data_IF_280972600841
#
_entry.id   IF_280972600841
#
_cell.length_a   1.000
_cell.length_b   1.000
_cell.length_c   1.000
_cell.angle_alpha   90.00
_cell.angle_beta   90.00
_cell.angle_gamma   90.00
#
_symmetry.space_group_name_H-M   'P 1'
#
loop_
_entity.id
_entity.type
_entity.pdbx_description
1 polymer ?
#
# COMPACT_ATOMS: atom_id res chain seq x y z
N UNK A 1 9.29 -24.92 -9.33
CA UNK A 1 7.67 -25.02 -9.41
C UNK A 1 6.99 -24.40 -8.47
N UNK A 2 6.09 -23.54 -8.89
CA UNK A 2 5.44 -23.11 -8.56
C UNK A 2 4.04 -23.32 -9.03
N UNK A 3 3.10 -24.50 -8.55
CA UNK A 3 1.84 -24.77 -8.97
C UNK A 3 0.77 -23.56 -9.10
N UNK A 4 0.30 -23.23 -10.61
CA UNK A 4 -0.55 -22.54 -11.31
C UNK A 4 -2.05 -22.53 -10.70
N UNK A 5 -2.37 -23.28 -9.31
CA UNK A 5 -3.34 -23.47 -8.73
C UNK A 5 -3.08 -23.78 -6.76
N UNK A 6 -3.03 -22.88 -5.84
CA UNK A 6 -2.71 -22.25 -4.81
C UNK A 6 -3.58 -23.14 -3.92
N UNK A 7 -4.21 -24.05 -3.53
CA UNK A 7 -4.80 -24.83 -2.70
C UNK A 7 -5.23 -23.91 -1.32
N UNK A 8 -3.98 -23.00 -1.27
CA UNK A 8 -3.88 -22.39 0.23
C UNK A 8 -5.08 -21.34 0.06
N UNK A 9 -5.30 -20.99 -1.18
CA UNK A 9 -6.50 -20.30 -1.59
C UNK A 9 -7.85 -20.13 -1.31
N UNK A 10 -8.11 -21.90 -1.42
CA UNK A 10 -9.34 -22.40 -1.10
C UNK A 10 -9.98 -23.35 -0.30
N UNK A 11 -8.43 -23.72 0.35
CA UNK A 11 -8.49 -24.61 2.21
C UNK A 11 -8.94 -23.78 2.81
N UNK A 12 -9.58 -24.39 3.66
CA UNK A 12 -10.17 -23.71 5.04
C UNK A 12 -9.22 -23.63 5.79
N UNK A 13 -9.11 -22.58 6.89
CA UNK A 13 -8.04 -22.50 8.27
C UNK A 13 -7.65 -23.95 8.89
N UNK A 14 -8.31 -24.69 8.94
CA UNK A 14 -8.36 -26.20 9.80
C UNK A 14 -7.19 -26.71 8.70
N UNK A 15 -7.64 -26.63 7.70
CA UNK A 15 -6.60 -27.71 6.18
C UNK A 15 -5.71 -26.60 6.25
N UNK A 16 -5.48 -25.23 5.83
CA UNK A 16 -4.33 -25.12 5.97
C UNK A 16 -3.27 -25.46 7.02
N UNK A 17 -3.80 -25.64 8.17
CA UNK A 17 -3.26 -25.86 9.41
C UNK A 17 -2.88 -27.47 9.60
N UNK A 18 -3.18 -28.09 9.11
CA UNK A 18 -2.49 -29.28 8.81
C UNK A 18 -1.77 -29.42 7.80
N UNK A 19 -1.89 -28.61 6.84
CA UNK A 19 -1.24 -28.68 5.82
C UNK A 19 -1.84 -29.77 4.20
N UNK A 20 -2.76 -30.04 4.51
CA UNK A 20 -3.27 -30.84 3.22
C UNK A 20 -5.08 -30.99 3.40
N UNK A 21 -5.36 -30.46 2.27
CA UNK A 21 -7.22 -31.24 1.63
C UNK A 21 -7.57 -32.44 1.39
N UNK A 22 -8.51 -32.86 2.20
CA UNK A 22 -9.40 -33.91 2.03
C UNK A 22 -10.26 -34.06 0.95
N UNK A 23 -9.88 -34.40 -0.51
CA UNK A 23 -11.04 -34.79 -1.49
C UNK A 23 -11.75 -36.47 -1.84
N UNK A 24 -12.87 -36.44 -1.32
CA UNK A 24 -13.33 -38.34 -1.07
C UNK A 24 -12.45 -38.74 -0.31
N UNK A 25 -11.30 -39.73 -1.59
CA UNK A 25 -10.22 -40.74 -0.88
C UNK A 25 -9.19 -40.23 -1.32
N UNK A 26 -8.66 -38.76 -1.57
CA UNK A 26 -7.48 -38.32 -1.53
C UNK A 26 -7.42 -37.22 -0.82
N UNK A 27 -5.85 -37.18 -0.24
CA UNK A 27 -5.23 -36.43 0.43
C UNK A 27 -4.15 -35.66 -0.43
N UNK A 28 -4.31 -34.15 -0.50
CA UNK A 28 -3.42 -32.89 -1.70
C UNK A 28 -3.13 -32.31 -0.59
N UNK A 29 -1.61 -31.99 -0.69
CA UNK A 29 -1.09 -31.49 0.28
C UNK A 29 -0.94 -29.76 -0.43
N UNK A 30 -1.35 -29.33 0.58
CA UNK A 30 -1.86 -27.56 0.29
C UNK A 30 -0.19 -26.73 -0.12
N UNK A 31 0.48 -26.55 0.02
CA UNK A 31 2.23 -26.54 -0.40
C UNK A 31 1.83 -26.42 -1.69
N UNK A 32 2.58 -27.94 -1.93
CA UNK A 32 2.57 -27.88 -3.69
C UNK A 32 1.91 -29.10 -4.44
N UNK A 33 0.24 -29.22 -3.80
CA UNK A 33 -0.67 -30.27 -4.56
C UNK A 33 -0.13 -31.72 -4.65
N UNK A 34 0.83 -32.53 -4.27
CA UNK A 34 0.93 -33.38 -3.91
C UNK A 34 0.14 -34.42 -3.61
N UNK A 35 -0.31 -35.60 -3.78
CA UNK A 35 -1.63 -36.39 -3.97
C UNK A 35 -1.46 -37.88 -3.12
N UNK A 36 -1.96 -38.05 -2.52
CA UNK A 36 -1.96 -39.47 -2.01
C UNK A 36 -3.59 -40.17 -1.45
N UNK A 37 -3.58 -41.13 -2.08
CA UNK A 37 -4.83 -42.06 -1.71
C UNK A 37 -5.08 -42.88 -1.00
N UNK A 38 -6.20 -42.78 -0.01
CA UNK A 38 -6.48 -43.84 1.18
C UNK A 38 -6.65 -45.42 0.34
N UNK A 39 -6.35 -46.19 1.00
CA UNK A 39 -6.16 -47.23 0.90
C UNK A 39 -4.69 -48.17 0.07
N UNK A 40 -4.11 -47.03 -0.51
CA UNK A 40 -3.00 -47.30 -0.85
C UNK A 40 -1.75 -47.01 0.52
N UNK A 41 -0.60 -48.08 0.83
CA UNK A 41 0.44 -47.88 1.62
C UNK A 41 1.58 -47.58 1.00
N UNK A 42 2.13 -46.64 1.58
CA UNK A 42 3.22 -45.48 1.01
C UNK A 42 4.70 -46.17 2.15
N UNK A 43 5.41 -46.73 1.59
CA UNK A 43 6.99 -47.11 2.18
C UNK A 43 7.89 -45.97 1.98
N UNK A 44 8.56 -45.45 3.00
CA UNK A 44 9.36 -44.24 3.43
C UNK A 44 10.24 -44.85 4.39
N UNK A 45 11.76 -44.69 3.87
CA UNK A 45 12.62 -45.04 5.46
C UNK A 45 12.18 -46.51 5.83
N UNK A 46 11.73 -47.40 5.00
CA UNK A 46 11.64 -49.25 5.86
C UNK A 46 10.75 -48.95 6.32
N UNK A 47 9.49 -47.89 6.56
CA UNK A 47 7.96 -47.84 7.59
C UNK A 47 7.24 -47.59 6.67
N UNK A 48 6.34 -48.55 6.53
CA UNK A 48 4.94 -47.97 6.01
C UNK A 48 3.57 -47.49 6.65
N UNK A 49 3.60 -46.49 5.36
CA UNK A 49 2.54 -45.83 5.85
C UNK A 49 1.01 -45.88 5.11
N UNK A 50 0.17 -45.60 5.94
CA UNK A 50 -0.99 -45.06 5.14
C UNK A 50 -1.06 -44.00 4.61
N UNK A 51 -2.15 -43.19 3.91
CA UNK A 51 -1.76 -42.31 3.11
C UNK A 51 -1.97 -40.97 4.12
N UNK A 52 -3.16 -41.04 4.71
CA UNK A 52 -3.14 -39.55 5.51
C UNK A 52 -2.03 -39.53 6.73
N UNK A 53 -0.90 -40.72 7.17
CA UNK A 53 0.10 -40.15 7.87
C UNK A 53 1.23 -40.37 6.88
N UNK A 54 1.01 -40.69 5.53
CA UNK A 54 2.35 -40.30 4.71
C UNK A 54 2.14 -38.66 4.06
N UNK A 55 1.12 -38.23 3.81
CA UNK A 55 0.66 -36.99 3.86
C UNK A 55 2.03 -35.88 4.55
N UNK A 56 1.86 -36.17 5.64
CA UNK A 56 2.59 -35.72 6.80
C UNK A 56 3.64 -35.66 7.14
N UNK A 57 4.28 -36.47 6.20
CA UNK A 57 5.66 -37.29 6.46
C UNK A 57 6.26 -36.34 4.96
N UNK A 58 5.34 -36.36 4.18
CA UNK A 58 5.91 -35.43 2.48
C UNK A 58 5.70 -34.09 3.11
N UNK A 59 4.68 -33.55 4.11
CA UNK A 59 4.81 -32.31 4.37
C UNK A 59 6.01 -31.63 5.61
N UNK A 60 6.57 -32.58 6.31
CA UNK A 60 7.52 -32.70 7.12
C UNK A 60 9.06 -32.20 6.03
N UNK A 61 8.92 -33.44 5.41
CA UNK A 61 10.27 -33.61 4.12
C UNK A 61 10.23 -32.71 3.27
N UNK A 62 9.50 -32.24 2.14
CA UNK A 62 9.02 -31.83 1.67
C UNK A 62 9.22 -29.85 1.78
N UNK A 63 8.53 -29.69 3.06
CA UNK A 63 8.23 -28.57 2.95
C UNK A 63 8.32 -28.10 4.40
N UNK A 64 9.00 -28.53 5.29
CA UNK A 64 9.03 -28.45 6.97
C UNK A 64 8.16 -28.67 7.82
N UNK A 65 8.23 -27.80 8.53
CA UNK A 65 6.67 -26.71 9.31
C UNK A 65 5.87 -26.56 8.43
N UNK A 66 4.90 -26.48 8.56
CA UNK A 66 3.14 -26.21 8.25
C UNK A 66 3.73 -24.81 8.21
N UNK A 67 4.17 -24.23 9.63
CA UNK A 67 4.15 -22.30 9.90
C UNK A 67 5.20 -22.41 9.17
N UNK A 68 6.55 -22.43 9.21
CA UNK A 68 7.75 -22.01 8.35
C UNK A 68 7.40 -22.06 7.36
N UNK A 69 6.79 -23.12 6.43
CA UNK A 69 6.64 -23.28 4.94
C UNK A 69 5.47 -21.63 4.50
N UNK A 70 4.51 -21.23 5.67
CA UNK A 70 3.34 -20.28 5.97
C UNK A 70 4.16 -19.04 5.85
N UNK A 71 5.36 -18.53 6.93
CA UNK A 71 5.95 -17.62 7.21
C UNK A 71 7.05 -17.63 5.66
N UNK A 72 7.16 -17.80 4.98
CA UNK A 72 8.60 -17.71 4.18
C UNK A 72 7.29 -17.80 2.51
N UNK A 73 5.42 -17.85 2.91
CA UNK A 73 4.85 -17.23 1.46
C UNK A 73 5.29 -15.61 1.21
N UNK A 74 5.02 -15.32 0.08
CA UNK A 74 5.21 -13.67 -0.63
C UNK A 74 4.07 -13.06 0.38
N UNK A 75 5.13 -11.62 0.49
CA UNK A 75 4.18 -10.49 1.39
C UNK A 75 2.74 -10.21 0.03
N UNK A 76 2.37 -10.83 -0.62
CA UNK A 76 1.71 -10.58 -1.48
C UNK A 76 0.28 -11.48 -1.29
N UNK A 77 1.02 -13.01 -0.37
CA UNK A 77 0.24 -13.89 0.21
C UNK A 77 -0.43 -13.40 1.71
N UNK A 78 0.99 -13.41 2.37
CA UNK A 78 0.58 -13.22 3.81
C UNK A 78 0.72 -11.71 4.41
N UNK A 79 1.06 -11.06 3.85
CA UNK A 79 0.81 -9.38 4.25
C UNK A 79 1.73 -9.23 5.33
N UNK A 80 2.47 -10.18 5.50
CA UNK A 80 3.51 -9.44 6.27
C UNK A 80 4.97 -8.99 6.17
N UNK A 81 5.73 -7.88 6.95
CA UNK A 81 6.36 -7.54 6.90
C UNK A 81 7.70 -8.61 6.88
N UNK A 82 9.10 -8.46 6.51
CA UNK A 82 10.44 -8.99 7.07
C UNK A 82 10.35 -8.74 8.53
N UNK A 83 10.50 -7.91 9.03
CA UNK A 83 10.62 -7.95 10.42
C UNK A 83 9.60 -8.69 11.41
N UNK A 84 7.96 -8.40 10.62
CA UNK A 84 7.36 -8.89 11.34
C UNK A 84 7.28 -10.97 11.11
N UNK A 85 7.91 -11.10 10.04
CA UNK A 85 8.01 -12.36 9.77
C UNK A 85 9.43 -13.05 10.62
N UNK A 86 10.66 -12.49 10.70
CA UNK A 86 11.51 -12.38 11.79
C UNK A 86 10.75 -12.68 13.42
N UNK A 87 10.32 -11.84 13.28
CA UNK A 87 9.43 -12.11 14.69
C UNK A 87 8.85 -12.98 15.07
N UNK A 88 7.49 -13.49 14.30
CA UNK A 88 7.12 -14.52 14.29
C UNK A 88 7.58 -15.59 14.33
N UNK A 89 8.81 -16.07 13.54
CA UNK A 89 9.63 -17.15 13.86
C UNK A 89 10.18 -17.38 15.08
N UNK A 90 10.95 -16.28 15.77
CA UNK A 90 11.05 -16.50 17.02
C UNK A 90 10.07 -16.13 18.11
N UNK A 91 8.80 -16.37 17.91
CA UNK A 91 7.79 -16.18 18.76
C UNK A 91 7.16 -17.51 18.74
N UNK A 92 7.82 -18.12 17.36
CA UNK A 92 7.42 -19.85 17.34
C UNK A 92 8.10 -20.50 18.27
N UNK A 93 9.08 -20.20 18.37
CA UNK A 93 10.30 -21.19 18.78
C UNK A 93 10.09 -20.95 20.75
N UNK A 94 9.36 -20.04 20.73
CA UNK A 94 9.18 -19.90 22.42
C UNK A 94 9.78 -19.26 22.74
N UNK A 95 11.08 -18.05 22.65
CA UNK A 95 12.42 -16.94 22.93
C UNK A 95 11.38 -16.19 23.87
N UNK A 96 12.05 -15.99 24.59
CA UNK A 96 11.48 -14.56 25.54
C UNK A 96 11.81 -12.73 25.00
N UNK A 97 11.17 -12.19 25.26
CA UNK A 97 11.47 -10.69 24.33
C UNK A 97 12.73 -10.09 24.36
N UNK A 98 13.88 -10.57 25.75
CA UNK A 98 14.73 -10.08 25.38
C UNK A 98 15.92 -10.96 24.47
N UNK A 99 15.44 -12.28 24.43
CA UNK A 99 16.00 -13.10 23.29
C UNK A 99 15.84 -12.62 21.54
N UNK A 100 14.60 -12.18 21.47
CA UNK A 100 14.42 -12.16 20.36
C UNK A 100 14.84 -10.49 19.68
N UNK A 101 14.88 -9.68 20.79
CA UNK A 101 15.43 -8.10 20.96
C UNK A 101 16.97 -8.79 20.19
N UNK A 102 17.60 -9.54 20.79
CA UNK A 102 19.06 -10.36 20.73
C UNK A 102 19.55 -10.90 19.18
N UNK A 103 18.24 -11.54 18.98
CA UNK A 103 18.35 -12.15 17.64
C UNK A 103 18.28 -11.24 16.50
N UNK A 104 17.09 -10.49 16.63
CA UNK A 104 16.90 -9.48 15.47
C UNK A 104 17.54 -8.21 15.38
N UNK A 105 18.03 -7.65 16.46
CA UNK A 105 18.80 -6.37 16.81
C UNK A 105 17.92 -5.66 16.72
N UNK A 106 16.87 -5.06 16.56
CA UNK A 106 15.59 -4.45 16.61
C UNK A 106 15.23 -4.10 18.37
N UNK A 107 15.13 -2.51 18.34
CA UNK A 107 14.44 -1.86 19.03
C UNK A 107 14.91 -2.28 20.71
N UNK A 108 13.67 -2.15 21.48
CA UNK A 108 14.02 -2.60 22.79
C UNK A 108 13.39 -4.19 23.23
N UNK A 109 13.52 -4.20 24.13
CA UNK A 109 12.32 -5.52 24.66
C UNK A 109 11.00 -5.13 24.74
N UNK A 110 10.34 -3.32 25.53
CA UNK A 110 9.34 -2.96 25.14
C UNK A 110 8.73 -2.91 23.67
N UNK A 111 9.61 -2.87 22.68
CA UNK A 111 9.60 -2.79 21.46
C UNK A 111 9.07 -3.98 20.61
N UNK A 112 9.56 -5.11 21.47
CA UNK A 112 9.16 -6.49 20.89
C UNK A 112 7.70 -6.57 21.34
N UNK A 113 7.56 -6.44 23.01
CA UNK A 113 5.95 -6.44 23.53
C UNK A 113 5.04 -6.03 22.71
N UNK A 114 5.54 -4.88 22.44
CA UNK A 114 4.48 -3.79 21.30
C UNK A 114 3.93 -4.40 20.19
N UNK A 115 5.38 -5.11 19.78
CA UNK A 115 4.83 -5.80 18.34
C UNK A 115 4.21 -6.98 18.69
N UNK A 116 3.69 -7.64 19.69
CA UNK A 116 3.24 -9.16 20.25
C UNK A 116 1.68 -8.49 20.22
N UNK A 117 1.61 -7.12 21.18
CA UNK A 117 0.66 -7.25 21.19
C UNK A 117 -0.09 -6.29 19.46
N UNK A 118 0.39 -5.96 18.46
CA UNK A 118 0.15 -5.29 17.61
C UNK A 118 -0.38 -6.62 16.75
N UNK A 119 0.40 -7.92 17.06
CA UNK A 119 -0.07 -9.02 16.12
C UNK A 119 -0.94 -9.63 16.77
N UNK A 120 -1.08 -10.16 18.12
CA UNK A 120 -2.38 -10.18 18.41
C UNK A 120 -3.98 -9.83 18.60
N UNK A 121 -3.59 -8.63 18.27
CA UNK A 121 -4.50 -7.44 18.11
C UNK A 121 -5.24 -8.00 16.32
N UNK A 122 -3.93 -7.62 15.71
CA UNK A 122 -4.32 -8.39 13.92
C UNK A 122 -5.16 -9.55 14.35
N UNK A 123 -4.76 -10.62 14.60
CA UNK A 123 -5.05 -12.03 14.54
C UNK A 123 -6.90 -11.81 14.65
N UNK A 124 -6.72 -11.26 16.51
CA UNK A 124 -8.04 -10.82 16.25
C UNK A 124 -9.05 -10.36 15.47
N UNK A 125 -8.24 -9.20 14.64
CA UNK A 125 -9.70 -8.41 13.56
C UNK A 125 -9.58 -9.49 12.55
N UNK A 126 -8.66 -9.82 12.13
CA UNK A 126 -8.78 -11.23 10.79
C UNK A 126 -9.42 -12.20 11.02
N UNK A 127 -9.95 -12.70 12.20
CA UNK A 127 -10.93 -13.54 12.49
C UNK A 127 -12.09 -13.23 12.37
N UNK A 128 -12.50 -12.00 13.18
CA UNK A 128 -13.62 -10.83 12.95
C UNK A 128 -13.79 -10.69 11.72
N UNK A 129 -12.93 -10.15 10.75
CA UNK A 129 -12.97 -9.92 9.25
C UNK A 129 -13.37 -11.35 8.72
N UNK A 130 -12.65 -12.21 8.69
CA UNK A 130 -12.93 -13.57 7.76
C UNK A 130 -14.18 -14.17 8.16
N UNK A 131 -15.01 -14.13 9.36
CA UNK A 131 -16.45 -14.36 9.87
C UNK A 131 -17.56 -13.51 9.05
N UNK A 132 -16.63 -12.10 8.91
CA UNK A 132 -17.66 -11.41 7.86
C UNK A 132 -18.15 -11.61 7.00
N UNK A 133 -16.65 -12.15 6.11
CA UNK A 133 -16.43 -12.18 4.75
C UNK A 133 -17.36 -13.70 4.76
N UNK A 134 -17.53 -14.65 5.36
CA UNK A 134 -17.62 -15.70 4.97
C UNK A 134 -19.50 -15.92 5.37
N UNK A 135 -19.62 -14.81 5.89
CA UNK A 135 -21.32 -14.40 6.33
C UNK A 135 -21.69 -13.33 4.79
N UNK A 136 -20.93 -12.40 4.49
CA UNK A 136 -21.80 -12.19 2.92
C UNK A 136 -21.67 -12.83 2.25
N UNK A 137 -20.54 -13.92 1.83
CA UNK A 137 -20.54 -15.11 1.08
C UNK A 137 -22.11 -15.89 0.74
N UNK A 138 -22.46 -15.89 2.17
CA UNK A 138 -23.38 -16.90 1.97
C UNK A 138 -24.77 -15.86 1.53
N UNK A 139 -25.10 -14.98 1.61
CA UNK A 139 -25.92 -14.18 1.29
C UNK A 139 -25.39 -13.71 0.05
N UNK A 140 -24.74 -14.04 -0.29
CA UNK A 140 -24.26 -13.51 -2.00
C UNK A 140 -24.85 -14.21 -3.38
N UNK A 141 -25.68 -13.65 -3.91
CA UNK A 141 -27.08 -14.33 -5.04
C UNK A 141 -26.27 -14.02 -6.37
N UNK A 142 -25.70 -12.51 -6.11
CA UNK A 142 -24.78 -11.84 -7.30
C UNK A 142 -23.46 -11.45 -7.19
N UNK A 143 -23.08 -12.62 -6.79
CA UNK A 143 -21.58 -12.32 -6.90
C UNK A 143 -21.04 -12.50 -8.14
N UNK A 144 -20.31 -11.86 -9.00
CA UNK A 144 -19.82 -12.35 -10.07
C UNK A 144 -18.40 -13.15 -10.07
N UNK A 145 -18.66 -14.82 -10.51
CA UNK A 145 -18.17 -15.76 -10.66
C UNK A 145 -16.33 -15.46 -10.32
N UNK A 146 -16.02 -14.06 -10.89
CA UNK A 146 -14.95 -13.43 -11.22
C UNK A 146 -14.36 -13.07 -10.05
N UNK A 147 -15.07 -12.84 -9.06
CA UNK A 147 -14.98 -12.47 -7.36
C UNK A 147 -14.87 -13.58 -6.82
N UNK A 148 -15.29 -14.81 -7.29
CA UNK A 148 -15.46 -16.03 -6.16
C UNK A 148 -14.00 -16.73 -6.40
N UNK A 149 -13.11 -16.53 -7.32
CA UNK A 149 -11.99 -17.07 -7.24
C UNK A 149 -10.82 -16.09 -6.29
N UNK A 150 -9.75 -17.14 -6.42
CA UNK A 150 -8.67 -16.06 -5.62
C UNK A 150 -8.44 -15.32 -6.46
N UNK A 151 -8.05 -13.81 -6.10
CA UNK A 151 -7.25 -12.74 -6.84
C UNK A 151 -6.18 -13.15 -6.97
N UNK A 152 -5.69 -13.99 -7.78
CA UNK A 152 -4.51 -13.85 -8.47
C UNK A 152 -4.09 -12.35 -8.77
N UNK A 153 -3.24 -11.59 -7.88
CA UNK A 153 -3.12 -10.26 -8.25
C UNK A 153 -2.32 -10.68 -9.64
N UNK A 154 -2.48 -10.74 -10.37
CA UNK A 154 -2.35 -10.24 -12.22
C UNK A 154 -1.95 -8.94 -11.77
N UNK A 155 -0.75 -8.41 -11.80
CA UNK A 155 -0.59 -6.69 -11.27
C UNK A 155 -1.70 -5.63 -11.84
N UNK A 156 -2.17 -5.14 -11.15
CA UNK A 156 -3.29 -4.29 -11.23
C UNK A 156 -2.89 -2.98 -12.63
N UNK A 157 -3.07 -3.61 -13.39
CA UNK A 157 -3.03 -1.84 -14.84
C UNK A 157 -3.62 -0.77 -14.07
N UNK A 158 -2.53 0.29 -13.63
CA UNK A 158 -2.98 1.30 -12.98
C UNK A 158 -3.82 1.68 -14.45
N UNK A 159 -5.02 2.12 -13.93
CA UNK A 159 -6.20 2.60 -15.31
C UNK A 159 -5.79 4.00 -15.19
N UNK A 160 -5.81 4.45 -16.57
CA UNK A 160 -5.95 5.50 -17.50
C UNK A 160 -6.32 6.40 -16.90
N UNK A 161 -7.94 6.30 -15.81
CA UNK A 161 -8.60 7.08 -15.40
C UNK A 161 -8.55 8.27 -14.53
N UNK A 162 -7.12 7.40 -13.77
CA UNK A 162 -6.69 7.91 -12.60
C UNK A 162 -5.84 9.62 -12.57
N UNK A 163 -5.49 9.70 -13.59
CA UNK A 163 -4.67 11.12 -14.54
C UNK A 163 -5.92 12.06 -15.11
N UNK A 164 -6.12 13.44 -14.94
CA UNK A 164 -6.26 14.21 -15.86
C UNK A 164 -5.21 14.65 -16.05
N UNK A 165 -4.77 14.31 -17.80
CA UNK A 165 -3.72 14.70 -18.35
C UNK A 165 -4.03 15.36 -19.68
N UNK A 166 -3.82 16.61 -19.55
CA UNK A 166 -4.00 17.74 -20.80
C UNK A 166 -2.99 17.30 -21.86
N UNK A 167 -3.33 17.27 -23.07
CA UNK A 167 -2.07 17.30 -24.09
C UNK A 167 -0.95 18.16 -23.81
N UNK A 168 -1.43 19.85 -23.20
CA UNK A 168 -0.07 20.55 -22.92
C UNK A 168 0.97 20.20 -21.59
N UNK A 169 0.12 19.16 -20.49
CA UNK A 169 1.32 18.52 -19.89
C UNK A 169 2.04 17.30 -20.72
N UNK A 170 1.13 16.56 -21.31
CA UNK A 170 1.94 15.42 -22.02
C UNK A 170 3.28 16.32 -22.54
N UNK A 171 2.84 17.39 -23.77
CA UNK A 171 4.24 18.04 -24.50
C UNK A 171 5.38 17.83 -23.40
N UNK A 172 4.89 18.70 -22.48
CA UNK A 172 5.93 19.39 -21.57
C UNK A 172 6.65 18.37 -20.39
N UNK A 173 6.14 17.64 -20.36
CA UNK A 173 6.71 16.02 -20.41
C UNK A 173 7.31 15.42 -20.92
N UNK A 174 6.95 15.08 -22.51
CA UNK A 174 8.02 14.67 -23.37
C UNK A 174 9.37 15.01 -23.65
N UNK A 175 8.99 16.69 -23.49
CA UNK A 175 10.21 17.57 -23.60
C UNK A 175 10.99 17.85 -22.78
N UNK A 176 10.75 17.22 -21.78
CA UNK A 176 11.56 17.23 -20.09
C UNK A 176 12.41 15.30 -20.20
N UNK A 177 11.66 14.86 -20.50
CA UNK A 177 12.63 13.35 -20.35
C UNK A 177 13.11 12.98 -21.50
N UNK A 178 12.41 13.49 -22.87
CA UNK A 178 12.99 13.48 -24.45
C UNK A 178 13.92 14.30 -25.41
N UNK A 179 15.08 14.59 -24.51
CA UNK A 179 16.01 15.41 -25.26
C UNK A 179 15.81 15.94 -26.73
N UNK A 180 16.01 14.59 -26.94
CA UNK A 180 16.01 14.20 -28.35
C UNK A 180 15.28 13.83 -29.11
N UNK A 181 13.93 14.39 -28.90
CA UNK A 181 12.64 13.98 -29.80
C UNK A 181 12.29 12.31 -28.47
N UNK A 182 10.96 11.68 -29.31
CA UNK A 182 10.13 11.01 -28.72
C UNK A 182 10.80 9.21 -29.18
N UNK A 183 11.58 9.76 -30.17
CA UNK A 183 12.49 8.48 -30.82
C UNK A 183 13.81 7.83 -30.26
N UNK A 184 14.77 9.60 -29.60
CA UNK A 184 15.02 9.06 -28.44
C UNK A 184 15.66 8.46 -27.21
N UNK A 185 16.91 8.66 -27.21
CA UNK A 185 16.85 8.07 -25.05
C UNK A 185 16.03 8.65 -23.79
N UNK A 186 16.02 8.23 -22.98
CA UNK A 186 15.08 8.92 -21.69
C UNK A 186 16.41 9.55 -20.83
N UNK A 187 16.31 10.58 -20.42
CA UNK A 187 17.66 11.17 -19.43
C UNK A 187 17.37 10.36 -17.85
N UNK A 188 15.98 9.86 -17.48
CA UNK A 188 15.95 9.44 -16.20
C UNK A 188 14.69 8.97 -16.35
N UNK A 189 14.49 7.57 -15.33
CA UNK A 189 13.32 7.01 -15.35
C UNK A 189 12.59 7.61 -13.74
N UNK A 190 13.40 7.85 -12.51
CA UNK A 190 13.00 8.42 -11.46
C UNK A 190 12.12 9.79 -11.44
N UNK A 191 10.69 9.42 -11.74
CA UNK A 191 9.93 10.31 -12.06
C UNK A 191 8.34 10.10 -11.23
N UNK A 192 7.72 11.31 -11.00
CA UNK A 192 6.31 11.03 -10.38
C UNK A 192 5.51 9.60 -11.61
N UNK A 193 4.69 9.40 -10.72
CA UNK A 193 3.30 8.14 -11.55
C UNK A 193 3.01 8.63 -12.70
N UNK A 194 2.18 9.97 -12.68
CA UNK A 194 1.89 10.63 -13.91
C UNK A 194 2.49 10.98 -14.99
N UNK A 195 3.86 11.49 -14.61
CA UNK A 195 5.01 11.54 -15.94
C UNK A 195 5.56 10.09 -16.51
N UNK A 196 5.36 9.23 -15.41
CA UNK A 196 5.68 7.64 -16.08
C UNK A 196 4.70 7.00 -16.50
N UNK A 197 3.49 7.10 -16.57
CA UNK A 197 2.50 7.01 -17.58
C UNK A 197 2.63 7.37 -18.78
N UNK A 198 2.87 8.86 -19.07
CA UNK A 198 3.39 9.29 -20.29
C UNK A 198 4.24 8.90 -21.22
N UNK A 199 5.62 9.06 -19.96
CA UNK A 199 6.57 8.13 -20.95
C UNK A 199 6.30 7.05 -21.67
N UNK A 200 5.45 6.14 -20.65
CA UNK A 200 5.19 4.47 -21.04
C UNK A 200 4.33 4.06 -22.26
N UNK A 201 3.67 5.40 -22.00
CA UNK A 201 2.67 5.59 -23.40
C UNK A 201 3.31 5.85 -24.38
N UNK A 202 4.56 6.25 -24.49
CA UNK A 202 4.90 7.13 -25.94
C UNK A 202 6.03 5.81 -26.25
N UNK A 203 6.62 4.96 -25.29
CA UNK A 203 7.15 4.20 -25.51
C UNK A 203 6.48 3.07 -25.97
N UNK A 204 5.22 2.57 -25.93
CA UNK A 204 4.50 1.61 -26.69
C UNK A 204 4.21 1.89 -27.87
N UNK A 205 4.35 3.06 -28.52
CA UNK A 205 4.14 3.14 -29.90
C UNK A 205 5.43 2.55 -30.95
N UNK A 206 6.58 2.59 -30.25
CA UNK A 206 7.52 1.67 -30.80
C UNK A 206 7.74 0.27 -31.02
N UNK A 207 6.59 -0.61 -29.98
CA UNK A 207 5.90 -1.83 -30.63
C UNK A 207 5.01 -1.50 -31.18
N UNK A 208 5.25 -2.90 -32.75
CA UNK A 208 4.07 -2.99 -33.74
C UNK A 208 2.71 -3.77 -32.66
N UNK A 209 1.49 -3.55 -32.92
CA UNK A 209 0.51 -4.36 -32.45
C UNK A 209 0.46 -5.39 -32.82
N UNK A 210 0.60 -5.66 -33.69
CA UNK A 210 0.22 -7.26 -34.63
C UNK A 210 1.16 -8.60 -34.39
N UNK A 211 2.65 -7.96 -33.88
CA UNK A 211 3.30 -8.69 -33.28
C UNK A 211 3.67 -9.27 -32.24
N UNK A 212 3.99 -10.75 -31.99
CA UNK A 212 4.85 -11.07 -30.95
C UNK A 212 6.24 -10.66 -30.70
N UNK A 213 6.44 -10.33 -29.41
CA UNK A 213 7.80 -10.46 -29.41
C UNK A 213 8.58 -11.23 -28.26
N UNK A 214 9.92 -11.61 -28.48
CA UNK A 214 10.34 -12.77 -27.83
C UNK A 214 10.99 -11.61 -26.39
N UNK A 215 11.54 -12.14 -25.32
CA UNK A 215 12.22 -11.14 -24.21
C UNK A 215 13.46 -10.63 -24.66
N UNK A 216 13.92 -11.30 -25.56
CA UNK A 216 15.49 -10.89 -26.10
C UNK A 216 14.94 -9.60 -27.17
N UNK A 217 13.99 -9.65 -27.95
CA UNK A 217 13.59 -8.43 -28.63
C UNK A 217 12.96 -7.72 -27.92
N UNK A 218 12.15 -7.51 -26.83
CA UNK A 218 11.76 -6.68 -26.10
C UNK A 218 13.24 -5.77 -25.39
N UNK A 219 13.54 -6.46 -25.12
CA UNK A 219 15.25 -5.55 -24.06
C UNK A 219 16.09 -5.22 -25.36
N UNK A 220 15.83 -5.44 -26.84
CA UNK A 220 16.26 -4.65 -27.73
C UNK A 220 15.98 -3.62 -27.79
N UNK A 221 14.62 -3.24 -28.08
CA UNK A 221 13.94 -2.36 -28.32
C UNK A 221 13.81 -1.28 -27.08
N UNK A 222 13.76 -1.31 -25.82
CA UNK A 222 14.03 -1.20 -24.78
C UNK A 222 15.18 -0.56 -24.47
N UNK A 223 16.58 -1.18 -25.25
CA UNK A 223 17.67 -0.78 -24.60
C UNK A 223 18.18 0.55 -25.17
N UNK A 224 17.35 0.64 -26.91
CA UNK A 224 17.68 2.39 -27.30
C UNK A 224 17.15 3.32 -26.38
N UNK A 225 15.87 2.86 -25.76
CA UNK A 225 14.93 4.38 -24.82
C UNK A 225 16.17 4.46 -23.68
N UNK A 226 16.40 3.09 -22.66
CA UNK A 226 17.01 3.42 -21.88
C UNK A 226 17.69 2.20 -21.05
N UNK A 227 19.28 2.52 -20.55
CA UNK A 227 20.11 1.55 -20.17
C UNK A 227 19.41 0.59 -18.97
N UNK A 228 18.49 1.10 -18.27
CA UNK A 228 17.65 0.41 -17.52
C UNK A 228 16.52 -0.32 -17.97
N UNK A 229 16.80 -1.26 -19.33
CA UNK A 229 15.38 -1.76 -19.96
C UNK A 229 14.44 -2.79 -19.25
N UNK A 230 15.21 -3.26 -17.59
CA UNK A 230 14.74 -4.41 -17.36
C UNK A 230 13.52 -3.29 -16.32
N UNK A 231 14.24 -2.75 -15.72
CA UNK A 231 12.96 -0.95 -14.95
C UNK A 231 11.51 -0.89 -16.24
N UNK A 232 11.93 -0.66 -17.08
CA UNK A 232 10.97 0.24 -18.50
C UNK A 232 10.13 -1.38 -18.74
N UNK A 233 10.71 -2.76 -18.47
CA UNK A 233 10.03 -3.60 -19.03
C UNK A 233 8.75 -4.25 -17.64
N UNK A 234 9.36 -3.86 -16.52
CA UNK A 234 8.14 -4.27 -15.46
C UNK A 234 7.30 -3.78 -15.36
N UNK A 235 7.58 -1.89 -15.62
CA UNK A 235 6.27 -1.01 -15.34
C UNK A 235 5.61 -1.36 -16.53
N UNK A 236 5.96 -1.42 -18.05
CA UNK A 236 5.15 -1.61 -19.24
C UNK A 236 4.11 -2.79 -18.79
N UNK A 237 4.61 -3.74 -18.21
CA UNK A 237 3.79 -5.19 -17.54
C UNK A 237 2.64 -4.34 -16.36
N UNK A 238 3.38 -3.98 -15.69
CA UNK A 238 2.79 -2.90 -14.46
C UNK A 238 1.41 -2.19 -14.73
N UNK A 239 2.05 -1.34 -15.37
CA UNK A 239 0.54 -0.23 -16.12
C UNK A 239 -0.20 -1.06 -17.03
N UNK A 240 -0.07 -2.35 -17.72
CA UNK A 240 -0.99 -3.14 -18.47
C UNK A 240 -0.45 -2.75 -20.19
N UNK A 241 -0.28 -2.50 -20.34
CA UNK A 241 0.97 -1.72 -21.31
C UNK A 241 1.32 -2.64 -22.43
N UNK A 242 2.11 -3.49 -21.74
CA UNK A 242 2.85 -4.48 -22.36
C UNK A 242 2.15 -6.02 -21.92
N UNK A 243 1.44 -6.98 -22.17
CA UNK A 243 1.06 -8.22 -21.91
C UNK A 243 2.51 -9.37 -22.07
N UNK A 244 2.65 -10.36 -21.40
CA UNK A 244 3.31 -11.41 -21.29
C UNK A 244 3.03 -12.82 -20.70
N UNK A 245 3.45 -14.57 -21.11
CA UNK A 245 3.30 -15.42 -20.71
C UNK A 245 3.61 -15.27 -19.86
N UNK A 246 3.30 -15.76 -18.48
CA UNK A 246 3.94 -16.24 -17.54
C UNK A 246 5.58 -16.83 -17.17
N UNK A 247 5.70 -17.77 -18.73
CA UNK A 247 7.07 -18.25 -18.66
C UNK A 247 8.19 -16.94 -19.21
N UNK A 248 7.83 -15.88 -19.50
CA UNK A 248 8.25 -15.07 -20.11
C UNK A 248 8.51 -15.29 -21.93
N UNK A 249 7.79 -16.23 -22.23
CA UNK A 249 8.72 -16.80 -23.44
C UNK A 249 7.96 -15.59 -24.50
N UNK A 250 7.14 -15.00 -24.55
CA UNK A 250 6.12 -14.04 -25.73
C UNK A 250 5.78 -13.12 -24.55
N UNK A 251 5.98 -11.89 -25.51
CA UNK A 251 5.54 -10.50 -25.36
C UNK A 251 4.52 -9.74 -25.91
N UNK A 252 3.15 -9.34 -25.84
CA UNK A 252 2.64 -8.33 -27.12
C UNK A 252 1.80 -7.33 -26.53
N UNK A 253 1.65 -6.03 -27.29
CA UNK A 253 0.78 -5.03 -26.93
C UNK A 253 -0.62 -5.05 -26.10
N UNK A 254 -0.74 -5.12 -25.45
CA UNK A 254 -2.43 -5.25 -24.50
C UNK A 254 -3.28 -4.42 -25.34
N UNK A 255 -4.30 -5.29 -25.51
CA UNK A 255 -5.37 -4.90 -25.89
C UNK A 255 -6.30 -4.11 -26.28
N UNK A 256 -5.59 -2.92 -25.76
CA UNK A 256 -6.68 -1.46 -25.00
C UNK A 256 -6.35 -0.55 -25.39
N UNK A 257 -5.58 0.08 -26.68
CA UNK A 257 -5.02 1.04 -27.43
C UNK A 257 -5.09 0.66 -28.95
N UNK A 258 -5.55 -0.28 -29.78
CA UNK A 258 -5.33 0.00 -31.29
C UNK A 258 -7.28 0.14 -31.62
N UNK A 259 -7.77 1.35 -31.21
CA UNK A 259 -9.05 1.33 -32.11
C UNK A 259 -9.31 2.88 -31.73
N UNK A 260 -8.19 3.93 -32.01
CA UNK A 260 -9.14 5.15 -31.87
C UNK A 260 -7.73 6.11 -32.90
N UNK A 261 -7.38 5.78 -34.00
CA UNK A 261 -6.86 6.35 -34.84
C UNK A 261 -6.32 5.76 -36.18
N UNK A 262 -7.66 5.32 -36.75
CA UNK A 262 -7.50 5.05 -38.07
C UNK A 262 -8.84 5.99 -39.06
N UNK A 263 -9.09 6.38 -39.57
CA UNK A 263 -10.06 7.30 -40.41
C UNK A 263 -10.99 6.41 -40.85
N UNK A 264 -12.05 6.37 -41.37
CA UNK A 264 -13.33 6.67 -42.74
C UNK A 264 -14.04 5.12 -42.79
N UNK A 265 -15.30 5.39 -41.69
CA UNK A 265 -16.21 4.63 -41.99
C UNK A 265 -17.47 4.84 -40.49
N UNK A 266 -18.64 5.18 -41.07
CA UNK A 266 -20.00 5.70 -40.59
C UNK A 266 -19.97 5.18 -39.00
N UNK A 267 -20.71 6.06 -38.17
CA UNK A 267 -20.97 5.24 -36.85
C UNK A 267 -22.56 4.38 -37.44
N UNK A 268 -22.94 2.70 -37.27
CA UNK A 268 -24.04 2.37 -37.03
C UNK A 268 -23.86 1.45 -35.75
N UNK A 269 -24.20 2.01 -34.61
CA UNK A 269 -25.18 1.18 -33.03
C UNK A 269 -24.95 1.70 -31.98
N UNK A 270 -26.12 2.92 -32.04
CA UNK A 270 -26.97 3.35 -30.84
C UNK A 270 -28.17 2.73 -30.51
N UNK A 271 -28.26 1.48 -30.04
CA UNK A 271 -29.92 1.58 -29.21
C UNK A 271 -29.52 0.02 -28.72
N UNK A 272 -29.01 -0.07 -27.57
CA UNK A 272 -29.32 -1.40 -26.32
C UNK A 272 -29.04 -0.12 -25.24
N UNK A 273 -28.45 0.58 -25.21
CA UNK A 273 -28.09 0.59 -23.64
C UNK A 273 -28.18 1.83 -22.66
N UNK A 274 -29.84 2.65 -23.23
CA UNK A 274 -30.32 3.32 -22.54
C UNK A 274 -30.91 3.20 -21.01
N UNK A 275 -31.56 1.80 -20.95
CA UNK A 275 -32.41 1.35 -19.42
C UNK A 275 -31.99 1.05 -18.68
N UNK A 276 -30.45 1.09 -18.44
CA UNK A 276 -29.38 0.18 -17.44
C UNK A 276 -28.54 1.01 -16.75
N UNK A 277 -28.43 2.04 -17.33
CA UNK A 277 -27.36 3.23 -16.67
C UNK A 277 -27.91 4.25 -15.49
N UNK A 278 -29.10 4.67 -15.24
CA UNK A 278 -30.08 5.09 -14.99
C UNK A 278 -29.97 4.64 -12.94
N UNK A 279 -30.65 3.53 -13.16
CA UNK A 279 -30.25 2.91 -11.80
C UNK A 279 -28.99 2.36 -11.16
N UNK A 280 -28.08 2.12 -11.70
CA UNK A 280 -26.59 2.03 -11.10
C UNK A 280 -26.27 3.05 -11.07
N UNK A 281 -25.94 4.32 -11.51
CA UNK A 281 -25.54 5.88 -10.77
C UNK A 281 -26.46 6.21 -9.57
N UNK A 282 -27.73 5.92 -10.20
CA UNK A 282 -28.59 6.97 -8.19
C UNK A 282 -28.08 5.52 -7.27
N UNK A 283 -27.76 3.94 -6.83
CA UNK A 283 -27.42 3.55 -6.39
C UNK A 283 -26.14 3.68 -6.09
N UNK A 284 -24.97 4.42 -6.55
CA UNK A 284 -23.55 4.02 -7.05
C UNK A 284 -23.64 5.60 -6.27
N UNK A 285 -24.03 6.75 -6.49
CA UNK A 285 -24.23 7.66 -5.27
C UNK A 285 -25.14 7.66 -3.99
N UNK A 286 -26.25 6.96 -3.66
CA UNK A 286 -26.42 6.82 -2.16
C UNK A 286 -25.39 6.20 -1.31
N UNK A 287 -24.66 4.75 -1.96
CA UNK A 287 -23.65 4.51 -1.03
C UNK A 287 -22.86 5.00 -1.01
N UNK A 288 -21.95 5.94 -1.91
CA UNK A 288 -20.99 6.86 -1.41
C UNK A 288 -21.55 7.92 -0.67
N UNK A 289 -22.90 7.96 -0.65
CA UNK A 289 -23.44 9.85 -0.36
C UNK A 289 -23.55 8.83 1.47
N UNK A 290 -23.80 7.69 1.73
CA UNK A 290 -24.38 7.05 3.24
C UNK A 290 -22.65 6.71 4.21
N UNK A 291 -21.49 6.31 2.61
CA UNK A 291 -20.34 6.09 3.87
C UNK A 291 -19.36 7.44 3.89
N UNK A 292 -19.76 8.54 2.62
CA UNK A 292 -19.10 9.51 3.54
C UNK A 292 -19.76 10.36 4.58
N UNK A 293 -21.19 9.86 4.96
CA UNK A 293 -22.02 10.47 5.89
C UNK A 293 -21.73 9.65 7.42
N UNK A 294 -21.58 8.28 7.22
CA UNK A 294 -21.25 7.43 8.28
C UNK A 294 -19.44 7.41 9.07
N UNK A 295 -18.84 7.79 7.84
CA UNK A 295 -17.60 8.49 8.00
C UNK A 295 -17.34 9.97 8.78
N UNK A 296 -18.30 10.69 8.70
CA UNK A 296 -18.35 11.71 9.01
C UNK A 296 -18.81 11.66 10.75
N UNK A 297 -19.63 10.77 10.71
CA UNK A 297 -20.36 10.52 12.19
C UNK A 297 -19.06 9.45 13.02
N UNK A 298 -18.38 9.18 12.22
CA UNK A 298 -16.89 8.46 12.84
C UNK A 298 -15.92 9.44 13.14
N UNK A 299 -16.13 10.33 12.80
CA UNK A 299 -14.90 11.63 12.47
C UNK A 299 -15.49 12.78 13.94
N UNK A 300 -17.34 12.57 14.15
CA UNK A 300 -17.77 13.68 14.94
C UNK A 300 -17.82 12.85 16.28
N UNK A 301 -17.18 11.24 16.34
CA UNK A 301 -17.52 10.59 17.92
C UNK A 301 -16.19 10.81 18.36
N UNK A 302 -14.91 10.64 17.60
CA UNK A 302 -13.65 11.50 18.14
C UNK A 302 -13.89 12.56 18.59
N UNK A 303 -13.78 12.72 20.13
CA UNK A 303 -13.63 14.11 20.69
C UNK A 303 -12.16 15.01 19.95
N UNK A 304 -11.95 15.57 19.02
CA UNK A 304 -11.07 16.66 19.15
C UNK A 304 -10.97 17.61 19.91
N UNK A 305 -9.92 17.89 20.68
CA UNK A 305 -9.58 18.86 21.15
C UNK A 305 -8.87 19.92 20.34
N UNK A 306 -9.00 20.93 20.15
CA UNK A 306 -8.47 22.41 19.16
C UNK A 306 -7.33 22.82 20.36
N UNK A 307 -6.27 23.71 20.15
CA UNK A 307 -5.47 24.72 21.06
C UNK A 307 -3.98 24.99 20.10
N UNK A 308 -3.73 25.83 20.80
CA UNK A 308 -1.98 26.38 20.88
C UNK A 308 -1.22 25.89 21.57
N UNK A 309 -0.06 25.31 20.72
CA UNK A 309 0.98 24.76 21.41
C UNK A 309 1.87 25.35 21.04
N UNK A 310 2.91 25.15 22.14
CA UNK A 310 4.59 25.63 21.64
C UNK A 310 5.82 24.46 21.35
N UNK A 311 7.12 24.93 20.46
CA UNK A 311 7.92 24.07 20.68
C UNK A 311 9.14 25.00 21.13
N UNK A 312 9.68 24.72 22.32
CA UNK A 312 10.23 25.26 22.97
C UNK A 312 11.54 24.37 22.77
N UNK A 313 12.81 25.25 22.06
CA UNK A 313 14.72 24.78 22.66
C UNK A 313 14.61 25.19 24.31
N UNK A 314 14.69 24.29 25.10
CA UNK A 314 15.76 24.37 26.44
C UNK A 314 17.47 24.91 26.36
N UNK A 315 17.99 24.66 25.32
CA UNK A 315 19.53 25.60 25.23
C UNK A 315 19.33 26.72 25.09
N UNK A 316 18.51 27.64 24.11
CA UNK A 316 18.77 28.56 23.84
C UNK A 316 17.51 29.46 24.10
N UNK A 317 16.02 28.90 24.67
CA UNK A 317 15.19 29.67 24.96
C UNK A 317 14.01 29.37 23.72
N UNK A 318 14.49 29.84 22.21
CA UNK A 318 13.59 29.90 21.67
C UNK A 318 12.98 29.17 21.31
N UNK A 319 11.48 29.77 21.01
CA UNK A 319 10.13 29.10 20.68
C UNK A 319 9.60 29.33 19.76
N UNK A 320 8.82 28.46 19.04
CA UNK A 320 8.15 27.92 18.02
C UNK A 320 6.46 27.92 18.25
N UNK A 321 5.73 29.16 17.93
CA UNK A 321 4.15 28.89 18.42
C UNK A 321 3.26 28.41 17.21
N UNK A 322 1.85 27.57 17.30
CA UNK A 322 1.14 27.20 16.21
C UNK A 322 0.11 26.46 16.75
N UNK A 323 -0.95 26.28 16.31
CA UNK A 323 -2.33 26.04 16.41
C UNK A 323 -2.69 24.88 15.99
N UNK A 324 -3.70 23.89 16.23
CA UNK A 324 -4.31 22.93 15.70
C UNK A 324 -5.74 22.38 15.87
N UNK A 325 -6.86 22.20 15.10
CA UNK A 325 -8.02 21.79 15.31
C UNK A 325 -8.15 20.68 16.34
N UNK A 326 -6.91 19.71 16.11
CA UNK A 326 -6.78 18.51 16.83
C UNK A 326 -5.24 18.60 17.64
N UNK A 327 -5.09 18.51 18.99
CA UNK A 327 -3.63 18.10 19.67
C UNK A 327 -3.33 16.55 19.56
N UNK A 328 -3.92 16.00 19.14
CA UNK A 328 -3.03 14.82 18.47
C UNK A 328 -1.88 14.78 17.54
N UNK A 329 -2.64 15.84 16.94
CA UNK A 329 -1.62 15.68 15.13
C UNK A 329 -0.46 16.70 15.81
N UNK A 330 0.20 16.56 17.01
CA UNK A 330 1.29 17.45 17.76
C UNK A 330 2.42 16.67 17.51
N UNK A 331 2.25 15.15 17.59
CA UNK A 331 3.56 14.59 17.72
C UNK A 331 3.96 13.68 16.07
N UNK A 332 2.60 14.70 15.17
CA UNK A 332 3.42 14.67 13.83
C UNK A 332 4.58 15.76 13.64
N UNK A 333 4.45 16.62 14.50
CA UNK A 333 5.26 17.78 14.42
C UNK A 333 6.72 17.26 14.32
N UNK A 334 6.76 16.63 15.90
CA UNK A 334 7.91 15.49 15.86
C UNK A 334 8.35 14.76 15.32
N UNK A 335 7.48 13.82 14.42
CA UNK A 335 8.37 13.09 13.68
C UNK A 335 9.00 13.80 12.25
N UNK A 336 7.92 15.05 12.10
CA UNK A 336 8.38 15.55 10.96
C UNK A 336 10.15 16.49 11.28
N UNK A 337 10.18 16.69 12.20
CA UNK A 337 11.62 17.27 12.68
C UNK A 337 12.33 15.82 12.42
N UNK A 338 11.94 15.07 13.22
CA UNK A 338 13.02 13.77 12.63
C UNK A 338 13.37 13.45 11.47
N UNK A 339 12.77 13.29 10.88
CA UNK A 339 12.90 13.32 9.22
C UNK A 339 13.21 14.29 8.39
N UNK A 340 13.77 15.36 9.14
CA UNK A 340 14.12 16.69 8.47
C UNK A 340 13.28 17.34 7.47
N UNK A 341 12.33 17.38 7.81
CA UNK A 341 10.93 17.77 6.85
C UNK A 341 10.13 18.73 7.24
N UNK A 342 10.33 19.32 8.33
CA UNK A 342 9.73 20.36 9.45
C UNK A 342 9.31 21.63 8.30
N UNK A 343 8.97 22.39 7.84
CA UNK A 343 8.24 23.69 7.16
C UNK A 343 9.28 24.52 7.72
N UNK A 344 9.21 25.21 9.06
CA UNK A 344 10.23 25.94 9.75
C UNK A 344 11.79 25.27 9.25
N UNK A 345 12.52 25.85 8.46
CA UNK A 345 13.88 25.69 8.10
C UNK A 345 14.74 25.96 9.47
N UNK A 346 14.44 26.64 10.26
CA UNK A 346 15.65 27.41 11.22
C UNK A 346 15.44 26.50 12.78
N UNK A 347 13.99 26.16 13.00
CA UNK A 347 13.67 24.82 13.82
C UNK A 347 14.54 23.75 13.14
N UNK A 348 14.20 23.76 12.35
CA UNK A 348 14.78 21.77 11.71
C UNK A 348 16.05 21.92 11.64
N UNK A 349 17.13 22.98 11.56
CA UNK A 349 18.64 23.72 11.49
C UNK A 349 19.03 23.42 13.12
N UNK A 350 18.47 23.84 14.13
CA UNK A 350 18.95 23.77 15.73
C UNK A 350 18.42 22.61 15.84
N UNK A 351 17.41 22.06 15.56
CA UNK A 351 16.81 20.67 15.97
C UNK A 351 18.14 19.79 15.22
N UNK A 352 18.87 19.33 14.47
CA UNK A 352 19.60 18.75 13.57
C UNK A 352 20.82 19.43 14.37
N UNK A 353 20.96 20.29 15.32
CA UNK A 353 22.43 20.58 15.96
C UNK A 353 22.35 19.89 17.15
N UNK A 354 21.44 20.48 18.21
CA UNK A 354 21.09 19.77 18.93
C UNK A 354 20.22 18.58 19.68
N UNK A 355 19.81 17.80 18.45
CA UNK A 355 19.12 16.74 18.88
C UNK A 355 17.77 16.62 19.79
N UNK A 356 17.21 15.80 19.74
CA UNK A 356 15.62 15.37 20.01
C UNK A 356 15.38 16.12 21.63
N UNK A 357 16.49 15.98 22.02
CA UNK A 357 16.55 15.91 23.51
C UNK A 357 16.48 17.34 24.41
N UNK A 358 16.98 18.32 22.87
CA UNK A 358 17.16 19.70 23.40
C UNK A 358 15.56 20.52 23.41
N UNK A 359 14.30 19.53 22.83
CA UNK A 359 13.05 20.49 22.59
C UNK A 359 12.12 19.93 23.34
N UNK A 360 11.24 20.41 23.59
CA UNK A 360 9.81 20.51 24.49
C UNK A 360 9.15 20.65 23.56
N UNK A 361 8.14 19.90 23.51
CA UNK A 361 6.59 20.55 23.21
C UNK A 361 5.62 20.23 23.80
N UNK A 362 4.92 21.64 23.77
CA UNK A 362 4.21 21.53 25.07
C UNK A 362 2.16 22.01 24.73
N UNK A 363 1.63 21.46 25.25
CA UNK A 363 0.46 22.79 24.79
C UNK A 363 0.12 23.94 25.72
N UNK A 364 -0.15 25.12 25.22
CA UNK A 364 -0.33 26.09 25.64
C UNK A 364 -1.59 26.39 26.28
N UNK A 365 -3.17 26.47 25.47
CA UNK A 365 -4.33 26.50 25.64
C UNK A 365 -5.23 25.41 24.94
N UNK A 366 -6.07 24.44 25.72
CA UNK A 366 -6.96 23.93 24.98
C UNK A 366 -8.01 24.70 24.55
N UNK A 367 -8.59 25.05 23.66
CA UNK A 367 -9.83 25.45 23.16
C UNK A 367 -11.08 24.75 24.06
N UNK A 368 -12.02 25.79 24.86
CA UNK A 368 -12.78 25.17 25.21
C UNK A 368 -13.74 25.30 24.07
N UNK A 369 -14.86 24.05 23.70
CA UNK A 369 -15.80 23.91 22.95
C UNK A 369 -16.87 24.87 23.24
N UNK A 370 -17.23 25.94 22.79
CA UNK A 370 -18.36 26.83 22.28
C UNK A 370 -19.57 26.08 22.22
N UNK A 371 -20.86 26.11 22.16
CA UNK A 371 -21.80 25.01 22.25
C UNK A 371 -22.88 26.05 21.11
N UNK A 372 -22.06 26.81 20.68
CA UNK A 372 -23.05 27.66 19.68
C UNK A 372 -22.53 27.28 18.29
N UNK A 373 -23.59 26.85 17.31
CA UNK A 373 -23.71 26.56 16.27
C UNK A 373 -22.82 27.62 14.95
N UNK A 374 -22.57 28.82 15.15
CA UNK A 374 -21.76 30.02 14.88
C UNK A 374 -20.77 30.78 15.00
N UNK A 375 -19.93 29.92 16.15
CA UNK A 375 -18.87 29.85 16.38
C UNK A 375 -17.81 29.64 15.44
N UNK A 376 -17.04 30.32 14.84
CA UNK A 376 -16.04 29.59 14.13
C UNK A 376 -14.29 29.49 14.69
N UNK A 377 -14.74 28.19 15.08
CA UNK A 377 -13.22 27.35 15.97
C UNK A 377 -11.91 27.74 15.17
N UNK A 378 -11.54 28.23 14.18
CA UNK A 378 -10.59 28.27 13.48
C UNK A 378 -10.78 30.04 13.88
N UNK A 379 -11.16 30.74 13.74
CA UNK A 379 -11.40 31.88 14.16
C UNK A 379 -11.10 32.62 15.57
N UNK A 380 -11.46 31.73 16.67
CA UNK A 380 -11.32 31.54 18.38
C UNK A 380 -9.92 30.95 18.34
N UNK A 381 -9.09 29.86 17.76
CA UNK A 381 -7.70 29.51 17.31
C UNK A 381 -7.25 30.65 17.25
N UNK A 382 -7.15 31.63 15.83
CA UNK A 382 -6.57 32.29 15.01
C UNK A 382 -5.94 33.86 16.45
N UNK A 383 -7.53 34.11 17.19
CA UNK A 383 -7.38 34.62 18.24
C UNK A 383 -6.26 34.55 19.34
N UNK A 384 -6.62 33.29 19.93
CA UNK A 384 -6.17 32.47 21.18
C UNK A 384 -4.24 32.38 20.59
N UNK A 385 -4.12 32.46 19.78
CA UNK A 385 -2.74 32.34 18.94
C UNK A 385 -2.16 33.41 18.90
N UNK A 386 -3.12 34.35 17.82
CA UNK A 386 -2.26 35.63 18.53
C UNK A 386 -1.97 35.97 19.72
N UNK A 387 -3.15 36.15 20.50
CA UNK A 387 -2.41 36.45 22.02
C UNK A 387 -1.32 35.74 22.48
N UNK A 388 -0.89 34.75 22.29
CA UNK A 388 -0.09 33.74 22.15
C UNK A 388 1.53 34.99 21.92
N UNK A 389 1.54 35.03 20.57
CA UNK A 389 2.26 36.11 19.82
C UNK A 389 2.49 37.09 20.57
N UNK A 390 1.84 37.73 20.78
CA UNK A 390 2.29 38.86 21.46
C UNK A 390 2.83 38.26 23.03
N UNK A 391 2.38 37.74 23.17
CA UNK A 391 2.74 37.35 24.86
C UNK A 391 4.07 36.93 24.61
N UNK A 392 4.79 36.11 24.17
CA UNK A 392 6.02 35.06 23.72
C UNK A 392 6.76 35.54 23.08
N UNK A 393 6.43 36.78 22.06
CA UNK A 393 7.53 37.33 20.91
C UNK A 393 8.27 36.15 20.25
N UNK A 394 7.77 35.82 19.54
CA UNK A 394 8.71 34.26 19.31
C UNK A 394 9.61 34.46 18.01
N UNK A 395 9.97 35.98 17.68
CA UNK A 395 10.73 36.53 16.68
C UNK A 395 12.11 36.55 17.15
N UNK A 396 13.03 36.89 15.96
CA UNK A 396 14.49 37.37 16.20
C UNK A 396 15.61 36.29 16.87
N UNK A 397 15.35 36.57 18.44
CA UNK A 397 16.84 36.30 19.22
C UNK A 397 15.59 35.03 20.33
N UNK A 398 14.67 35.61 20.10
CA UNK A 398 13.50 34.63 21.02
C UNK A 398 12.36 33.88 20.22
N UNK A 399 12.38 33.49 19.39
CA UNK A 399 12.01 33.01 18.35
C UNK A 399 12.36 31.98 17.12
N UNK A 400 11.54 31.28 16.33
CA UNK A 400 11.65 30.47 15.14
C UNK A 400 10.68 31.54 13.99
N UNK A 401 9.92 32.51 14.58
CA UNK A 401 8.93 32.91 13.42
C UNK A 401 9.96 34.10 13.11
N UNK A 402 9.18 34.46 11.96
CA UNK A 402 10.31 35.47 11.01
C UNK A 402 9.46 36.61 11.71
N UNK A 403 10.03 37.64 11.75
CA UNK A 403 9.83 39.16 11.62
C UNK A 403 8.15 39.93 11.09
N UNK A 404 6.78 39.98 11.76
CA UNK A 404 5.79 40.77 11.28
C UNK A 404 6.61 41.41 9.54
N UNK A 405 7.62 42.39 10.15
CA UNK A 405 8.38 43.37 8.85
C UNK A 405 8.17 42.95 7.44
N UNK A 406 8.89 41.39 7.32
CA UNK A 406 9.45 40.41 6.36
C UNK A 406 8.32 40.32 5.10
N UNK A 407 6.95 39.86 5.67
CA UNK A 407 6.04 39.66 5.49
C UNK A 407 4.89 39.96 4.57
N UNK A 408 5.72 41.74 3.79
CA UNK A 408 4.93 42.42 3.25
C UNK A 408 5.93 42.86 2.22
N UNK A 409 6.39 42.05 1.03
CA UNK A 409 6.84 41.91 -0.48
C UNK A 409 6.07 41.19 -0.83
#
# INVERSE_FOLDING_TARGET
>A
MKSSESWLQTASLEEIKRGYVEEGAAYICVCCGYRTEAGIIYPEEGVLYEAARYMRVHIEKAHGTVFEYLLELDKSVTGLSDVQRGLLAQFHEGKKDVEVQKALGIGSASTIRNHRFVLKEKERQAKIFLALMELLKAKDTYAPAELASPVMRQGHPIHRDQFDITEQDREKVLNKYFPQGTDGSLTTFHMQQKHKYIVLTEIVKRFDPKRKYTEKQVNTLLKEVYDDYVEIRRYLIDYGLLEREPDGSQYWLGSHEYQQNNGDGEPKRKEIRKDRNAEKEEKGEQDTMNRRKELQEQAKEVKTEAGVYQIRNEHNGKVYLDSTLNLKTINGQRFMLQMGSHLNRRLQAEWNQYGENAFVIEVLEILKKDDNPYSDSKDALAKCLNRWFEQLEPYGDQGYHRDKKESGE
#
